data_IF_337111453293
#
_entry.id   IF_337111453293
#
_cell.length_a   1.000
_cell.length_b   1.000
_cell.length_c   1.000
_cell.angle_alpha   90.00
_cell.angle_beta   90.00
_cell.angle_gamma   90.00
#
_symmetry.space_group_name_H-M   'P 1'
#
loop_
_entity.id
_entity.type
_entity.pdbx_description
1 polymer ?
#
# COMPACT_ATOMS: atom_id res chain seq x y z
N UNK A 1 16.35 14.94 -6.35
CA UNK A 1 15.33 15.51 -7.40
C UNK A 1 14.34 15.32 -7.48
N UNK A 2 13.77 13.85 -7.31
CA UNK A 2 12.10 13.98 -7.57
C UNK A 2 11.33 14.76 -6.65
N UNK A 3 11.45 14.80 -5.37
CA UNK A 3 10.90 15.84 -4.53
C UNK A 3 11.05 17.36 -4.77
N UNK A 4 12.14 17.86 -4.87
CA UNK A 4 11.78 19.08 -5.36
C UNK A 4 11.19 19.47 -6.72
N UNK A 5 11.51 18.99 -7.70
CA UNK A 5 10.80 19.01 -8.99
C UNK A 5 9.42 18.80 -8.59
N UNK A 6 8.83 17.88 -7.79
CA UNK A 6 7.35 17.41 -7.77
C UNK A 6 6.10 18.60 -6.70
N UNK A 7 7.30 19.16 -5.81
CA UNK A 7 6.92 20.85 -4.90
C UNK A 7 6.66 21.59 -6.05
N UNK A 8 7.45 21.66 -7.31
CA UNK A 8 7.00 23.23 -7.97
C UNK A 8 5.60 22.56 -9.24
N UNK A 9 5.54 21.12 -8.96
CA UNK A 9 4.30 20.99 -9.92
C UNK A 9 3.09 20.72 -9.06
N UNK A 10 2.78 21.57 -7.72
CA UNK A 10 2.01 21.26 -6.87
C UNK A 10 0.68 21.51 -7.21
N UNK A 11 0.38 22.65 -7.60
CA UNK A 11 -0.16 23.88 -8.43
C UNK A 11 -0.79 23.01 -9.47
N UNK A 12 -1.38 22.45 -10.04
CA UNK A 12 -2.28 22.23 -11.03
C UNK A 12 -2.44 20.55 -11.45
N UNK A 13 -1.60 19.97 -10.90
CA UNK A 13 -1.27 18.71 -11.40
C UNK A 13 -2.24 17.61 -10.62
N UNK A 14 -3.35 16.77 -11.60
CA UNK A 14 -4.16 16.00 -10.82
C UNK A 14 -3.07 14.80 -10.65
N UNK A 15 -3.00 14.45 -8.92
CA UNK A 15 -2.51 13.15 -8.67
C UNK A 15 -3.18 12.04 -8.56
N UNK A 16 -4.29 12.16 -8.46
CA UNK A 16 -5.50 11.24 -8.34
C UNK A 16 -5.21 10.06 -9.69
N UNK A 17 -4.66 10.82 -10.64
CA UNK A 17 -4.55 9.96 -12.15
C UNK A 17 -3.31 9.68 -12.12
N UNK A 18 -2.32 9.46 -11.34
CA UNK A 18 -1.31 8.57 -11.10
C UNK A 18 -1.10 7.17 -11.11
N UNK A 19 -0.52 6.75 -11.94
CA UNK A 19 0.38 5.49 -11.00
C UNK A 19 1.60 4.94 -11.69
N UNK A 20 2.19 4.66 -9.77
CA UNK A 20 3.41 4.83 -9.93
C UNK A 20 4.21 3.56 -9.64
N UNK A 21 4.96 3.45 -10.58
CA UNK A 21 5.90 1.58 -10.91
C UNK A 21 7.58 2.11 -10.17
N UNK A 22 8.33 1.04 -9.49
CA UNK A 22 9.77 1.38 -9.29
C UNK A 22 10.13 0.74 -10.59
N UNK A 23 10.98 0.93 -11.33
CA UNK A 23 12.11 0.45 -12.37
C UNK A 23 13.29 -0.76 -11.92
N UNK A 24 13.62 0.04 -10.62
CA UNK A 24 14.77 -0.62 -9.36
C UNK A 24 14.41 -0.68 -8.23
N UNK A 25 14.79 -1.30 -7.68
CA UNK A 25 14.98 -1.82 -6.42
C UNK A 25 16.11 -1.87 -5.51
N UNK A 26 16.67 -2.02 -4.63
CA UNK A 26 17.43 -2.41 -3.56
C UNK A 26 16.84 -3.85 -3.18
N UNK A 27 17.71 -4.94 -2.48
CA UNK A 27 17.17 -5.71 -2.14
C UNK A 27 17.50 -6.05 -0.96
N UNK A 28 16.94 -5.07 0.19
CA UNK A 28 17.58 -4.74 1.65
C UNK A 28 15.83 -4.26 2.33
N UNK A 29 15.71 -4.35 3.60
CA UNK A 29 14.24 -3.97 4.49
C UNK A 29 14.11 -3.08 4.02
N UNK A 30 13.02 -2.14 3.95
CA UNK A 30 12.41 -0.79 3.55
C UNK A 30 12.50 -0.48 4.37
N UNK A 31 13.09 0.00 5.45
CA UNK A 31 13.06 1.22 5.96
C UNK A 31 15.19 1.49 6.39
N UNK A 32 16.16 0.32 5.51
CA UNK A 32 17.41 0.61 5.27
C UNK A 32 17.38 1.41 4.07
N UNK A 33 18.62 2.49 4.76
CA UNK A 33 18.57 3.94 3.82
C UNK A 33 18.90 3.80 2.70
N UNK A 34 19.36 2.28 1.90
CA UNK A 34 19.71 2.36 0.40
C UNK A 34 18.17 2.17 -0.37
N UNK A 35 16.57 2.02 0.33
CA UNK A 35 15.56 1.85 -0.47
C UNK A 35 14.88 2.99 -1.32
N UNK A 36 14.89 2.75 -1.93
CA UNK A 36 14.51 3.32 -3.24
C UNK A 36 13.10 3.72 -2.74
N UNK A 37 11.83 2.61 -2.17
CA UNK A 37 10.44 2.87 -1.06
C UNK A 37 10.88 3.72 -0.31
N UNK A 38 11.75 3.57 0.68
CA UNK A 38 12.03 4.49 1.95
C UNK A 38 11.76 6.20 1.40
N UNK A 39 13.07 6.43 0.57
CA UNK A 39 12.96 7.59 0.12
C UNK A 39 11.90 8.38 -1.11
N UNK A 40 11.14 7.06 -1.52
CA UNK A 40 9.74 7.66 -2.35
C UNK A 40 8.53 7.46 -1.47
N UNK A 41 8.91 7.30 -0.19
CA UNK A 41 7.95 7.30 0.83
C UNK A 41 7.83 8.66 1.69
N UNK A 42 9.34 9.14 2.07
CA UNK A 42 9.74 10.00 2.95
C UNK A 42 9.13 11.73 1.77
N UNK A 43 9.42 11.34 0.82
CA UNK A 43 8.92 12.58 -0.35
C UNK A 43 8.19 12.70 -1.37
N UNK A 44 7.15 11.89 -1.49
CA UNK A 44 6.22 11.60 -2.62
C UNK A 44 4.71 10.79 -1.70
N UNK A 45 5.14 9.74 -0.66
CA UNK A 45 4.37 8.80 -0.70
C UNK A 45 3.52 8.80 0.64
N UNK A 46 3.88 9.40 1.35
CA UNK A 46 3.57 10.18 2.66
C UNK A 46 2.06 11.38 2.06
N UNK A 47 2.04 11.63 0.76
CA UNK A 47 1.08 12.43 0.23
C UNK A 47 0.25 11.78 -1.00
N UNK A 48 0.73 9.97 -1.37
CA UNK A 48 0.04 9.48 -2.23
C UNK A 48 0.24 7.81 -2.17
N UNK A 49 -0.46 7.05 -2.46
CA UNK A 49 -2.01 7.69 -3.18
C UNK A 49 -3.28 7.09 -1.91
N UNK A 50 -3.90 8.05 -2.60
CA UNK A 50 -5.52 7.73 -1.79
C UNK A 50 -6.52 7.18 -3.18
N UNK A 51 -6.80 5.72 -2.75
CA UNK A 51 -7.91 5.35 -3.73
C UNK A 51 -9.17 6.35 -3.59
N UNK A 52 -9.76 6.42 -4.91
CA UNK A 52 -10.55 7.00 -4.86
C UNK A 52 -12.07 6.01 -4.24
N UNK A 53 -12.37 5.08 -4.66
CA UNK A 53 -12.81 3.70 -3.83
C UNK A 53 -11.86 2.48 -4.42
N UNK A 54 -12.00 1.83 -2.83
CA UNK A 54 -11.80 0.40 -3.26
C UNK A 54 -13.20 -0.54 -2.25
N UNK A 55 -12.94 -1.18 -3.86
CA UNK A 55 -14.20 -2.59 -3.42
C UNK A 55 -13.71 -3.53 -2.82
N UNK A 56 -14.28 -3.93 -1.39
CA UNK A 56 -13.83 -4.80 -0.83
C UNK A 56 -14.89 -6.10 -0.80
N UNK A 57 -14.47 -7.26 -0.68
CA UNK A 57 -15.26 -8.44 -0.53
C UNK A 57 -14.84 -8.87 0.98
N UNK A 58 -16.49 -9.32 1.37
CA UNK A 58 -16.14 -9.96 2.95
C UNK A 58 -16.66 -11.23 3.30
N UNK A 59 -15.64 -12.55 3.77
CA UNK A 59 -15.59 -13.49 3.97
C UNK A 59 -16.75 -13.68 4.97
N UNK A 60 -17.18 -15.13 5.09
CA UNK A 60 -17.95 -15.24 6.27
C UNK A 60 -17.28 -14.77 7.54
N UNK A 61 -16.24 -15.35 7.96
CA UNK A 61 -15.16 -14.98 9.09
C UNK A 61 -14.98 -13.34 9.21
N UNK A 62 -15.32 -12.68 8.44
CA UNK A 62 -14.93 -11.15 8.67
C UNK A 62 -13.94 -11.02 7.89
N UNK A 63 -12.97 -11.63 7.11
CA UNK A 63 -12.00 -11.25 6.45
C UNK A 63 -12.00 -10.09 5.13
N UNK A 64 -11.55 -9.54 4.83
CA UNK A 64 -11.41 -8.67 3.42
C UNK A 64 -9.55 -9.07 2.88
N UNK A 65 -9.55 -8.44 1.95
CA UNK A 65 -8.61 -9.15 1.10
C UNK A 65 -8.48 -10.54 1.40
N UNK A 66 -6.62 -10.46 2.14
CA UNK A 66 -5.99 -11.52 2.72
C UNK A 66 -5.63 -11.21 4.22
N UNK A 67 -6.46 -10.28 4.49
CA UNK A 67 -6.22 -9.85 6.17
C UNK A 67 -7.48 -10.67 7.01
N UNK A 68 -6.61 -11.65 7.79
CA UNK A 68 -7.96 -12.67 8.39
C UNK A 68 -8.14 -12.22 10.02
N UNK A 69 -8.57 -12.50 10.57
CA UNK A 69 -9.01 -12.77 11.66
C UNK A 69 -8.38 -13.02 12.76
N UNK A 70 -7.47 -12.83 13.99
CA UNK A 70 -6.08 -13.37 14.46
C UNK A 70 -5.05 -13.47 13.98
N UNK A 71 -4.64 -13.20 12.51
CA UNK A 71 -3.49 -13.24 11.96
C UNK A 71 -2.71 -11.85 11.90
N UNK A 72 -1.13 -11.94 11.92
CA UNK A 72 -0.13 -10.98 12.56
C UNK A 72 -0.37 -10.47 11.44
N UNK A 73 -0.95 -10.11 10.17
CA UNK A 73 -0.64 -8.95 9.02
C UNK A 73 -2.09 -8.03 9.56
N UNK A 74 -2.81 -8.14 10.67
CA UNK A 74 -3.82 -7.23 10.93
C UNK A 74 -3.07 -6.21 11.99
N UNK A 75 -1.79 -6.33 11.96
CA UNK A 75 -0.85 -5.58 12.73
C UNK A 75 0.22 -4.69 12.05
N UNK A 76 0.12 -4.80 10.80
CA UNK A 76 1.04 -4.25 9.69
C UNK A 76 0.72 -2.99 9.52
N UNK A 77 1.54 -2.31 9.83
CA UNK A 77 1.14 -0.30 10.02
C UNK A 77 1.71 -0.13 8.88
N UNK A 78 3.38 -0.55 8.35
CA UNK A 78 4.76 0.31 7.42
C UNK A 78 4.10 -0.26 5.98
N UNK A 79 3.97 -1.36 5.69
CA UNK A 79 3.71 -1.80 4.56
C UNK A 79 2.47 -1.42 3.78
N UNK A 80 2.75 -1.40 2.63
CA UNK A 80 1.20 -1.17 1.89
C UNK A 80 0.71 -2.29 1.09
N UNK A 81 1.53 -3.58 0.81
CA UNK A 81 1.46 -4.10 0.63
C UNK A 81 1.91 -5.68 1.20
N UNK A 82 1.82 -6.95 1.21
CA UNK A 82 2.56 -7.47 2.25
C UNK A 82 2.25 -8.82 1.66
N UNK A 83 2.87 -10.02 1.72
CA UNK A 83 2.76 -11.42 1.54
C UNK A 83 2.67 -12.18 2.10
N UNK A 84 1.38 -12.98 2.71
CA UNK A 84 0.99 -13.93 2.96
C UNK A 84 1.11 -15.68 2.80
N UNK A 85 1.72 -16.04 3.68
CA UNK A 85 2.28 -17.83 2.97
C UNK A 85 1.04 -18.76 3.61
N UNK A 86 0.31 -18.50 4.51
CA UNK A 86 -0.25 -19.23 5.20
C UNK A 86 -1.59 -19.11 5.61
N UNK A 87 -2.48 -18.63 4.41
CA UNK A 87 -3.37 -17.98 4.77
C UNK A 87 -4.51 -19.40 5.31
N UNK A 88 -5.36 -19.50 5.98
CA UNK A 88 -6.11 -20.41 6.66
C UNK A 88 -7.27 -20.95 5.69
N UNK A 89 -7.35 -19.90 4.66
CA UNK A 89 -8.09 -20.80 3.12
C UNK A 89 -7.54 -20.85 1.93
N UNK A 90 -7.17 -21.77 0.89
CA UNK A 90 -6.93 -21.80 -0.16
C UNK A 90 -7.26 -21.01 -1.26
N UNK A 91 -5.98 -20.66 -1.89
CA UNK A 91 -4.41 -20.96 -1.93
C UNK A 91 -3.97 -20.33 -1.02
N UNK A 92 -3.27 -20.87 0.10
CA UNK A 92 -2.69 -20.78 1.25
C UNK A 92 -1.87 -19.09 1.18
N UNK A 93 -0.71 -19.08 -0.47
CA UNK A 93 0.01 -18.46 -0.36
C UNK A 93 -0.69 -16.98 -1.29
N UNK A 94 -0.61 -15.68 -0.86
CA UNK A 94 -1.40 -14.47 -1.19
C UNK A 94 -0.18 -13.49 -0.97
N UNK A 95 -0.63 -12.22 -2.21
CA UNK A 95 -0.39 -10.66 -2.10
C UNK A 95 -2.05 -10.51 -1.54
N UNK A 96 -1.15 -8.82 -0.42
CA UNK A 96 -2.63 -8.02 -0.39
C UNK A 96 -2.19 -6.67 0.45
N UNK A 97 -3.36 -5.81 0.33
CA UNK A 97 -3.43 -4.44 0.53
C UNK A 97 -3.09 -4.77 1.79
N UNK A 98 -2.77 -4.10 2.66
CA UNK A 98 -3.11 -3.72 4.03
C UNK A 98 -3.51 -2.52 4.79
N UNK A 99 -3.96 -2.43 6.00
CA UNK A 99 -4.72 -1.19 6.42
C UNK A 99 -4.57 0.09 5.97
N UNK A 100 -2.86 0.16 6.47
CA UNK A 100 -2.32 1.66 5.54
C UNK A 100 -2.86 2.01 4.34
N UNK A 101 -3.02 0.87 3.13
CA UNK A 101 -3.62 1.20 2.04
C UNK A 101 -4.87 1.44 2.17
N UNK A 102 -5.59 0.46 2.50
CA UNK A 102 -7.38 0.36 2.43
C UNK A 102 -7.80 1.32 3.65
N UNK A 103 -7.54 1.90 4.37
CA UNK A 103 -8.12 2.88 5.07
C UNK A 103 -7.56 4.67 4.73
N UNK A 104 -6.88 4.56 3.88
CA UNK A 104 -6.48 5.78 3.15
C UNK A 104 -7.25 6.57 1.99
N UNK A 105 -8.13 5.06 1.49
CA UNK A 105 -9.18 5.35 0.57
C UNK A 105 -10.37 6.49 0.84
N UNK A 106 -10.91 7.47 -0.71
CA UNK A 106 -11.79 8.01 -0.37
C UNK A 106 -12.96 7.45 0.32
N UNK A 107 -13.21 5.96 -0.03
CA UNK A 107 -14.42 5.89 0.38
C UNK A 107 -13.80 4.07 0.24
N UNK A 108 -14.31 3.28 1.08
CA UNK A 108 -14.52 2.08 1.12
C UNK A 108 -15.78 1.74 1.18
N UNK A 109 -16.42 0.85 0.52
CA UNK A 109 -17.77 -0.11 0.45
C UNK A 109 -17.43 -1.50 0.78
N UNK A 110 -18.39 -1.98 1.11
CA UNK A 110 -18.31 -3.57 0.96
C UNK A 110 -19.29 -3.56 0.14
#
# INVERSE_FOLDING_TARGET
ILEKGLSSLKDGVDFSKWHVFFADERVVPLDHADSNYLACHDALFQHLPRFDVILLGMGPDGHTCSLFPGHVLLNESALWVASISDSPKPPPKRITLTYPVVNNAAAVRP
#
